data_IF_545351508151
#
_entry.id   IF_545351508151
#
_cell.length_a   1.000
_cell.length_b   1.000
_cell.length_c   1.000
_cell.angle_alpha   90.00
_cell.angle_beta   90.00
_cell.angle_gamma   90.00
#
_symmetry.space_group_name_H-M   'P 1'
#
loop_
_entity.id
_entity.type
_entity.pdbx_description
1 polymer ?
#
# COMPACT_ATOMS: atom_id res chain seq x y z
N UNK A 1 -12.31 4.69 30.54
CA UNK A 1 -12.63 4.57 31.75
C UNK A 1 -14.10 5.52 30.85
N UNK A 2 -15.44 4.58 30.89
CA UNK A 2 -16.72 4.81 30.55
C UNK A 2 -16.96 6.35 31.49
N UNK A 3 -17.41 7.53 30.92
CA UNK A 3 -18.30 8.38 31.43
C UNK A 3 -19.95 8.02 31.67
N UNK A 4 -20.01 7.87 33.15
CA UNK A 4 -21.40 7.34 33.90
C UNK A 4 -21.84 8.63 34.26
N UNK A 5 -21.39 9.42 34.52
CA UNK A 5 -22.34 11.12 35.38
C UNK A 5 -20.81 12.16 35.20
N UNK A 6 -21.57 13.50 35.01
CA UNK A 6 -20.28 14.64 35.36
C UNK A 6 -21.36 16.04 35.54
N UNK A 7 -20.39 16.93 36.27
CA UNK A 7 -21.09 17.84 36.87
C UNK A 7 -20.29 18.76 37.48
N UNK A 8 -20.82 20.00 37.49
CA UNK A 8 -19.52 21.25 37.83
C UNK A 8 -19.61 21.17 39.50
N UNK A 9 -18.43 21.07 40.52
CA UNK A 9 -18.11 21.72 41.42
C UNK A 9 -17.81 23.18 41.64
N UNK A 10 -18.28 23.42 42.41
CA UNK A 10 -18.15 25.03 42.97
C UNK A 10 -16.57 25.10 43.26
N UNK A 11 -15.81 25.86 42.89
CA UNK A 11 -14.12 25.97 42.91
C UNK A 11 -13.46 24.95 42.34
N UNK A 12 -13.65 23.76 42.15
CA UNK A 12 -13.30 22.30 41.60
C UNK A 12 -12.91 22.30 40.16
N UNK A 13 -14.56 22.91 39.39
CA UNK A 13 -14.17 22.68 38.11
C UNK A 13 -15.19 21.05 37.63
N UNK A 14 -14.82 20.92 36.47
CA UNK A 14 -15.88 19.38 35.66
C UNK A 14 -15.48 18.18 36.57
N UNK A 15 -16.00 17.76 37.30
CA UNK A 15 -15.57 16.64 38.22
C UNK A 15 -16.85 15.37 37.35
N UNK A 16 -16.23 14.09 36.92
CA UNK A 16 -16.63 13.46 36.30
C UNK A 16 -16.87 11.69 36.66
N UNK A 17 -17.55 11.02 37.08
CA UNK A 17 -17.34 9.92 37.74
C UNK A 17 -17.42 8.59 36.63
N UNK A 18 -17.05 7.24 36.62
CA UNK A 18 -17.36 6.13 36.17
C UNK A 18 -16.37 4.98 37.02
N UNK A 19 -16.90 3.38 36.04
CA UNK A 19 -15.77 2.60 37.16
C UNK A 19 -14.56 2.86 35.48
N UNK A 20 -13.30 2.23 36.68
CA UNK A 20 -12.34 2.10 35.78
C UNK A 20 -12.24 0.57 34.71
N UNK A 21 -12.55 0.63 33.66
CA UNK A 21 -12.47 -0.56 33.38
C UNK A 21 -11.00 -1.39 32.82
N UNK A 22 -10.00 -0.76 32.23
CA UNK A 22 -8.75 -0.85 32.30
C UNK A 22 -7.85 -0.08 32.92
N UNK A 23 -6.48 -0.52 32.83
CA UNK A 23 -4.70 0.76 33.13
C UNK A 23 -5.40 1.11 34.78
N UNK A 24 -4.91 2.18 34.31
CA UNK A 24 -4.92 2.78 35.71
C UNK A 24 -4.65 4.76 35.33
N UNK A 25 -4.87 5.43 35.87
CA UNK A 25 -4.52 7.33 36.00
C UNK A 25 -4.14 7.23 37.21
N UNK A 26 -2.87 8.43 37.05
CA UNK A 26 -2.52 9.02 38.19
C UNK A 26 -2.66 10.89 38.28
N UNK A 27 -2.68 11.22 39.42
CA UNK A 27 -2.71 13.01 39.02
C UNK A 27 -1.77 13.88 38.41
N UNK A 28 -2.43 14.39 37.76
CA UNK A 28 -1.53 15.34 36.65
C UNK A 28 -1.21 15.07 35.71
N UNK A 29 -1.28 13.75 35.00
CA UNK A 29 -1.61 13.06 33.57
C UNK A 29 -2.33 13.60 32.56
N UNK A 30 -1.99 13.66 31.36
CA UNK A 30 -3.55 14.13 30.15
C UNK A 30 -3.96 13.05 29.38
N UNK A 31 -5.24 13.38 29.93
CA UNK A 31 -6.19 12.32 29.14
C UNK A 31 -7.13 12.89 27.70
N UNK A 32 -7.60 12.32 27.32
CA UNK A 32 -8.87 12.26 25.99
C UNK A 32 -9.74 11.91 26.13
N UNK A 33 -10.96 12.48 26.32
CA UNK A 33 -12.42 12.40 26.08
C UNK A 33 -12.70 11.71 24.39
N UNK A 34 -13.42 10.37 24.40
CA UNK A 34 -13.59 9.91 23.32
C UNK A 34 -14.85 9.91 22.92
N UNK A 35 -16.35 10.05 21.92
CA UNK A 35 -15.41 10.14 20.67
C UNK A 35 -15.16 11.91 20.24
N UNK A 36 -15.17 12.62 21.78
CA UNK A 36 -15.30 13.91 20.94
C UNK A 36 -13.68 14.61 20.84
N UNK A 37 -12.88 14.43 21.31
CA UNK A 37 -11.31 14.21 20.88
C UNK A 37 -11.05 15.64 21.94
N UNK A 38 -11.65 15.48 23.17
CA UNK A 38 -11.76 16.62 23.96
C UNK A 38 -10.28 16.16 24.88
N UNK A 39 -9.47 17.42 24.84
CA UNK A 39 -8.06 16.90 25.52
C UNK A 39 -8.21 17.79 27.03
N UNK A 40 -7.79 16.96 28.31
CA UNK A 40 -7.74 17.43 29.39
C UNK A 40 -6.43 17.14 30.52
N UNK A 41 -6.38 17.75 31.70
CA UNK A 41 -5.46 17.40 32.36
C UNK A 41 -6.39 16.70 33.95
N UNK A 42 -5.44 16.17 34.67
CA UNK A 42 -5.99 14.90 36.09
C UNK A 42 -5.66 15.93 36.85
N UNK A 43 -6.41 16.65 37.74
CA UNK A 43 -6.12 17.92 38.75
C UNK A 43 -6.53 17.20 39.77
N UNK A 44 -7.52 16.45 40.12
CA UNK A 44 -7.65 15.64 41.39
C UNK A 44 -8.46 14.31 41.13
N UNK A 45 -8.05 13.38 41.63
CA UNK A 45 -8.75 11.95 41.73
C UNK A 45 -8.91 11.19 43.13
N UNK A 46 -10.60 10.81 43.03
CA UNK A 46 -11.29 10.84 44.39
C UNK A 46 -11.76 9.40 44.00
N UNK A 47 -11.74 8.16 45.15
CA UNK A 47 -12.37 6.66 45.35
C UNK A 47 -13.11 6.88 46.65
N UNK A 48 -14.28 6.67 46.36
CA UNK A 48 -15.46 6.41 47.49
C UNK A 48 -14.79 7.94 48.56
N UNK A 49 -15.30 9.22 47.66
CA UNK A 49 -15.52 10.15 48.28
C UNK A 49 -13.52 10.20 49.08
N UNK A 50 -12.65 9.41 49.30
CA UNK A 50 -11.10 10.22 49.45
C UNK A 50 -10.53 10.43 48.50
N UNK A 51 -9.87 11.34 48.69
CA UNK A 51 -8.57 11.63 47.71
C UNK A 51 -7.42 10.67 47.81
N UNK A 52 -7.34 10.62 46.01
CA UNK A 52 -6.35 9.52 46.22
C UNK A 52 -5.26 10.17 45.01
N UNK A 53 -3.79 9.82 44.88
CA UNK A 53 -2.63 10.18 43.71
C UNK A 53 -2.88 9.27 42.46
N UNK A 54 -3.58 7.55 42.36
CA UNK A 54 -3.84 7.23 41.90
C UNK A 54 -5.02 6.39 41.67
N UNK A 55 -5.78 5.67 40.09
CA UNK A 55 -6.70 4.99 40.10
C UNK A 55 -6.57 4.04 39.73
N UNK A 56 -6.94 2.66 39.59
CA UNK A 56 -6.98 1.41 39.18
C UNK A 56 -8.13 0.68 38.31
N UNK A 57 -8.05 -0.12 37.71
CA UNK A 57 -9.33 -1.02 37.48
C UNK A 57 -10.06 -1.53 37.96
N UNK A 58 -11.51 -1.48 37.95
CA UNK A 58 -12.14 -2.17 39.24
C UNK A 58 -12.51 -1.55 39.94
N UNK A 59 -11.70 0.20 40.47
CA UNK A 59 -12.03 1.31 40.89
C UNK A 59 -13.40 1.65 40.61
N UNK A 60 -14.69 2.52 41.36
CA UNK A 60 -14.88 3.60 40.88
C UNK A 60 -14.58 5.09 41.26
N UNK A 61 -14.25 5.56 40.24
CA UNK A 61 -13.81 7.42 40.44
C UNK A 61 -13.73 8.17 39.80
N UNK A 62 -13.77 9.28 41.09
CA UNK A 62 -14.33 10.75 40.15
C UNK A 62 -12.68 11.66 39.91
N UNK A 63 -12.98 12.04 38.84
CA UNK A 63 -11.84 12.50 38.28
C UNK A 63 -12.14 14.32 37.96
N UNK A 64 -11.53 14.93 38.32
CA UNK A 64 -11.51 16.67 38.33
C UNK A 64 -10.60 16.74 37.44
N UNK A 65 -10.84 17.46 36.23
CA UNK A 65 -11.12 17.94 34.99
C UNK A 65 -10.44 19.25 34.91
N UNK A 66 -9.21 19.54 34.44
CA UNK A 66 -9.17 21.02 33.79
C UNK A 66 -9.00 21.29 32.48
N UNK A 67 -9.56 22.05 31.50
CA UNK A 67 -9.34 22.02 30.21
C UNK A 67 -10.77 22.23 29.57
N UNK A 68 -11.30 21.32 30.22
CA UNK A 68 -12.84 21.20 29.72
C UNK A 68 -14.01 21.72 30.22
N UNK A 69 -15.02 22.07 29.75
CA UNK A 69 -15.92 22.42 30.39
C UNK A 69 -17.46 20.89 30.46
N UNK A 70 -18.13 21.35 31.60
CA UNK A 70 -18.99 19.98 31.64
C UNK A 70 -20.20 20.01 30.74
N UNK A 71 -20.73 21.48 29.52
CA UNK A 71 -21.24 20.98 28.82
C UNK A 71 -21.02 20.93 27.54
N UNK A 72 -19.18 20.33 27.38
CA UNK A 72 -19.04 19.75 25.92
C UNK A 72 -18.60 18.64 26.24
N UNK A 73 -19.59 17.96 27.60
CA UNK A 73 -19.02 16.23 28.03
C UNK A 73 -20.56 15.73 27.82
N UNK A 74 -20.61 14.21 27.17
CA UNK A 74 -21.67 14.08 27.17
C UNK A 74 -21.75 12.44 27.81
N UNK A 75 -22.69 11.89 27.99
CA UNK A 75 -22.80 10.78 28.49
C UNK A 75 -22.81 9.53 27.47
N UNK A 76 -21.50 8.49 27.51
CA UNK A 76 -21.18 7.86 26.69
C UNK A 76 -19.98 7.83 26.31
N UNK A 77 -19.72 8.53 26.06
CA UNK A 77 -17.91 9.31 26.35
C UNK A 77 -17.32 8.75 26.93
N UNK A 78 -16.18 8.35 26.40
CA UNK A 78 -15.01 7.28 27.33
C UNK A 78 -13.70 8.10 27.63
N UNK A 79 -13.42 8.13 28.78
CA UNK A 79 -11.51 8.88 28.92
C UNK A 79 -10.94 7.39 29.03
N UNK A 80 -9.95 8.11 28.00
CA UNK A 80 -8.52 7.56 27.77
C UNK A 80 -7.31 8.04 27.81
N UNK A 81 -6.12 7.36 27.73
CA UNK A 81 -4.87 8.16 27.55
C UNK A 81 -4.99 8.53 25.82
N UNK A 82 -4.34 9.59 26.14
CA UNK A 82 -4.39 10.30 24.50
C UNK A 82 -3.46 9.13 23.68
N UNK A 83 -4.17 9.26 22.44
CA UNK A 83 -3.21 7.95 21.29
C UNK A 83 -3.76 6.52 21.84
N UNK A 84 -4.45 6.63 22.61
CA UNK A 84 -4.49 4.85 22.95
C UNK A 84 -6.11 4.13 22.43
N UNK A 85 -6.85 4.96 21.78
CA UNK A 85 -7.98 3.87 21.21
C UNK A 85 -8.31 5.21 20.18
N UNK A 86 -9.05 4.12 18.98
CA UNK A 86 -9.88 5.27 17.84
C UNK A 86 -10.79 5.35 17.88
N UNK A 87 -12.07 6.13 17.79
CA UNK A 87 -13.46 6.02 17.83
C UNK A 87 -13.92 5.61 16.33
N UNK A 88 -14.68 4.35 16.39
CA UNK A 88 -14.94 3.91 14.86
C UNK A 88 -16.44 3.48 14.73
N UNK A 89 -17.02 3.55 13.62
CA UNK A 89 -18.78 3.19 13.40
C UNK A 89 -18.85 2.04 13.06
N UNK A 90 -17.73 1.12 12.72
CA UNK A 90 -17.78 -0.19 12.22
C UNK A 90 -17.30 -1.23 13.26
N UNK A 91 -18.24 -2.45 13.71
CA UNK A 91 -17.34 -3.19 14.32
C UNK A 91 -17.55 -4.88 14.28
N UNK A 92 -16.36 -5.35 14.48
CA UNK A 92 -16.97 -6.92 13.86
C UNK A 92 -17.20 -7.56 14.97
N UNK A 93 -18.24 -8.10 15.30
CA UNK A 93 -18.82 -8.84 16.75
C UNK A 93 -19.46 -10.21 16.02
N UNK A 94 -19.15 -11.08 17.51
CA UNK A 94 -20.13 -12.07 17.76
C UNK A 94 -21.29 -11.78 18.44
N UNK A 95 -22.67 -12.16 17.73
CA UNK A 95 -23.93 -11.78 18.52
C UNK A 95 -24.48 -12.81 19.03
N UNK A 96 -25.10 -13.04 19.83
CA UNK A 96 -25.95 -13.80 20.49
C UNK A 96 -27.34 -13.45 20.53
N UNK A 97 -28.38 -14.03 20.04
CA UNK A 97 -29.77 -13.50 19.98
C UNK A 97 -30.22 -14.37 21.07
N UNK A 98 -31.18 -14.00 22.04
CA UNK A 98 -31.49 -14.28 23.18
C UNK A 98 -32.81 -15.60 22.95
N UNK A 99 -32.45 -16.82 23.67
CA UNK A 99 -33.81 -17.37 23.45
C UNK A 99 -35.21 -17.05 23.68
N UNK A 100 -35.02 -16.02 24.36
CA UNK A 100 -36.42 -15.33 24.71
C UNK A 100 -37.06 -14.54 24.00
N UNK A 101 -36.24 -13.73 22.86
CA UNK A 101 -36.38 -13.27 21.94
C UNK A 101 -37.73 -13.71 20.88
N UNK A 102 -38.59 -12.58 21.04
CA UNK A 102 -39.84 -13.22 19.77
C UNK A 102 -39.96 -12.99 18.43
N UNK A 103 -38.53 -13.20 17.32
CA UNK A 103 -38.75 -13.08 16.35
C UNK A 103 -37.23 -13.01 16.03
N UNK A 104 -36.85 -14.09 14.77
CA UNK A 104 -35.58 -13.80 14.47
C UNK A 104 -35.01 -12.73 13.89
N UNK A 105 -33.98 -12.04 14.07
CA UNK A 105 -32.76 -11.01 14.39
C UNK A 105 -32.49 -11.40 12.37
N UNK A 106 -33.28 -10.49 11.35
CA UNK A 106 -32.89 -10.12 10.14
C UNK A 106 -31.94 -9.47 9.88
N UNK A 107 -31.60 -9.98 8.56
CA UNK A 107 -29.93 -9.02 8.17
C UNK A 107 -30.36 -7.44 7.86
N UNK A 108 -29.46 -6.56 8.08
CA UNK A 108 -30.10 -4.98 7.69
C UNK A 108 -30.89 -4.62 8.81
N UNK A 109 -30.90 -5.28 9.23
CA UNK A 109 -31.96 -4.64 10.53
C UNK A 109 -31.51 -3.80 11.34
N UNK A 110 -31.95 -2.35 11.58
CA UNK A 110 -31.71 -1.43 12.94
C UNK A 110 -32.01 -2.04 14.15
N UNK A 111 -31.50 -2.15 15.05
CA UNK A 111 -31.28 -2.18 17.10
C UNK A 111 -31.01 -1.05 17.00
N UNK A 112 -31.40 -0.92 18.45
CA UNK A 112 -30.51 0.26 19.76
C UNK A 112 -28.77 -0.90 19.85
N UNK A 113 -28.20 -0.41 19.45
CA UNK A 113 -26.86 -1.16 20.90
C UNK A 113 -26.40 -0.20 21.70
N UNK A 114 -26.21 -1.04 22.94
CA UNK A 114 -25.24 -0.62 24.03
C UNK A 114 -24.18 -1.10 24.61
N UNK A 115 -23.18 -0.25 24.53
CA UNK A 115 -22.05 -0.73 25.01
C UNK A 115 -20.98 -0.01 25.94
N UNK A 116 -20.75 0.00 26.84
CA UNK A 116 -20.71 0.85 28.56
C UNK A 116 -21.56 1.30 28.82
N UNK A 117 -21.39 2.92 28.57
CA UNK A 117 -22.69 3.63 29.02
C UNK A 117 -23.49 4.64 28.11
N UNK A 118 -22.61 4.05 26.28
CA UNK A 118 -23.00 4.49 25.39
C UNK A 118 -24.42 3.99 24.78
N UNK A 119 -25.33 4.63 24.13
CA UNK A 119 -26.53 4.23 23.24
C UNK A 119 -26.10 5.04 21.74
N UNK A 120 -25.91 3.89 20.77
CA UNK A 120 -25.95 3.71 19.48
C UNK A 120 -27.17 3.07 18.79
N UNK A 121 -27.55 3.68 17.14
CA UNK A 121 -28.28 2.80 16.65
C UNK A 121 -27.22 1.65 15.40
N UNK A 122 -27.37 0.55 15.64
CA UNK A 122 -26.56 -0.22 14.62
C UNK A 122 -27.56 -0.81 13.83
N UNK A 123 -26.94 -0.51 12.47
CA UNK A 123 -27.39 -1.73 11.22
C UNK A 123 -27.02 -3.26 11.50
N UNK A 124 -27.43 -4.32 11.72
CA UNK A 124 -26.62 -5.80 12.07
C UNK A 124 -26.27 -6.01 10.64
N UNK A 125 -25.29 -6.42 10.33
CA UNK A 125 -25.04 -7.41 9.01
C UNK A 125 -24.51 -8.60 9.35
N UNK A 126 -25.55 -9.59 9.09
CA UNK A 126 -24.95 -11.05 9.26
C UNK A 126 -24.11 -11.41 8.28
N UNK A 127 -23.01 -12.22 8.71
CA UNK A 127 -21.67 -12.56 7.73
C UNK A 127 -22.22 -13.73 7.38
N UNK A 128 -22.79 -14.75 8.02
CA UNK A 128 -22.60 -16.17 7.75
C UNK A 128 -24.16 -16.91 7.96
N UNK A 129 -25.11 -16.02 7.99
CA UNK A 129 -26.28 -16.18 7.89
C UNK A 129 -27.52 -15.20 7.60
N UNK A 130 -28.28 -15.81 6.88
CA UNK A 130 -29.39 -14.87 6.13
C UNK A 130 -30.27 -14.13 7.40
N UNK A 131 -30.46 -15.25 8.50
CA UNK A 131 -31.48 -14.32 9.88
C UNK A 131 -30.72 -15.53 10.49
N UNK A 132 -30.73 -14.54 12.08
CA UNK A 132 -30.32 -15.39 13.17
C UNK A 132 -31.20 -15.83 14.02
N UNK A 133 -32.21 -17.06 14.12
CA UNK A 133 -33.10 -17.28 15.04
C UNK A 133 -32.76 -17.12 16.72
N UNK A 134 -33.96 -16.81 17.53
CA UNK A 134 -33.99 -17.07 18.83
C UNK A 134 -32.86 -18.28 19.46
N UNK A 135 -32.25 -17.75 20.50
CA UNK A 135 -30.78 -18.97 20.73
C UNK A 135 -30.05 -19.23 20.02
N UNK A 136 -29.75 -18.49 19.36
CA UNK A 136 -28.09 -19.10 18.19
C UNK A 136 -27.30 -17.48 18.13
N UNK A 137 -26.24 -17.97 17.89
CA UNK A 137 -25.48 -17.11 17.69
C UNK A 137 -24.48 -16.95 16.32
N UNK A 138 -24.06 -16.00 15.83
CA UNK A 138 -23.47 -15.56 14.44
C UNK A 138 -22.12 -14.79 14.86
N UNK A 139 -21.61 -14.74 13.26
CA UNK A 139 -20.67 -13.20 13.20
C UNK A 139 -21.48 -12.47 12.35
N UNK A 140 -21.45 -11.14 12.65
CA UNK A 140 -21.68 -9.74 12.45
C UNK A 140 -21.14 -8.74 12.07
N UNK A 141 -21.27 -7.74 11.58
CA UNK A 141 -20.83 -6.65 11.26
C UNK A 141 -21.93 -5.60 11.67
N UNK A 142 -21.61 -4.71 12.66
CA UNK A 142 -22.37 -3.55 13.23
C UNK A 142 -21.96 -2.12 12.21
N UNK A 143 -22.72 -1.65 11.77
CA UNK A 143 -22.45 -0.11 11.19
C UNK A 143 -23.38 1.00 12.37
N UNK A 144 -22.11 1.68 12.88
CA UNK A 144 -23.58 2.35 13.86
C UNK A 144 -23.51 3.93 13.80
N UNK A 145 -24.67 4.92 14.11
CA UNK A 145 -25.09 5.77 13.48
C UNK A 145 -24.04 7.22 14.05
N UNK A 146 -23.36 6.40 15.25
CA UNK A 146 -22.34 7.57 15.10
C UNK A 146 -21.38 6.75 15.82
N UNK A 147 -19.87 7.30 15.87
CA UNK A 147 -18.37 6.95 16.74
C UNK A 147 -18.81 6.07 18.08
N UNK A 148 -18.06 5.05 18.37
CA UNK A 148 -18.29 4.80 19.76
C UNK A 148 -16.58 4.48 19.46
N UNK A 149 -16.15 4.03 20.92
CA UNK A 149 -15.26 3.60 21.34
C UNK A 149 -15.24 2.19 21.96
N UNK A 150 -14.69 1.38 21.19
CA UNK A 150 -14.94 -0.37 21.93
C UNK A 150 -13.56 -0.83 21.84
N UNK A 151 -13.23 -1.77 22.84
CA UNK A 151 -11.89 -2.81 22.46
C UNK A 151 -12.42 -3.98 22.20
N UNK A 152 -11.32 -4.91 21.85
CA UNK A 152 -11.66 -6.62 21.55
C UNK A 152 -11.91 -6.99 23.10
N UNK A 153 -12.88 -7.69 23.15
CA UNK A 153 -13.72 -8.34 24.36
C UNK A 153 -14.47 -7.57 24.88
N UNK A 154 -14.70 -6.20 24.48
CA UNK A 154 -15.80 -5.83 25.18
C UNK A 154 -17.16 -6.24 24.79
N UNK A 155 -17.97 -6.63 25.92
CA UNK A 155 -19.73 -7.22 25.98
C UNK A 155 -20.63 -5.91 25.69
N UNK A 156 -21.35 -5.89 24.71
CA UNK A 156 -22.13 -5.28 24.36
C UNK A 156 -23.61 -6.36 24.26
N UNK A 157 -24.96 -5.13 24.12
CA UNK A 157 -25.84 -5.34 24.69
C UNK A 157 -27.12 -5.05 23.55
N UNK A 158 -27.88 -5.58 22.71
CA UNK A 158 -28.84 -5.45 21.54
C UNK A 158 -30.09 -5.34 22.31
N UNK A 159 -30.96 -4.25 21.82
CA UNK A 159 -32.07 -4.10 22.37
C UNK A 159 -33.17 -3.44 21.05
N UNK A 160 -34.27 -3.99 21.27
CA UNK A 160 -35.31 -3.71 19.80
C UNK A 160 -35.53 -2.46 19.34
N UNK A 161 -35.26 -1.67 18.47
CA UNK A 161 -35.94 -0.65 18.18
C UNK A 161 -37.26 -0.10 18.47
N UNK A 162 -38.04 -0.80 18.50
CA UNK A 162 -39.68 -0.70 18.59
C UNK A 162 -40.20 -0.82 20.02
N UNK A 163 -40.17 -1.79 20.75
CA UNK A 163 -40.17 -2.37 21.51
C UNK A 163 -38.94 -2.62 22.81
N UNK A 164 -38.82 -1.87 23.64
CA UNK A 164 -37.33 -1.42 24.28
C UNK A 164 -37.14 -2.93 25.00
N UNK A 165 -36.97 -4.04 24.38
CA UNK A 165 -36.57 -5.23 25.02
C UNK A 165 -35.33 -5.71 24.71
N UNK A 166 -34.97 -6.32 25.74
CA UNK A 166 -33.15 -6.74 25.09
C UNK A 166 -33.28 -7.64 24.32
N UNK A 167 -32.89 -8.35 23.00
CA UNK A 167 -33.48 -9.18 22.40
C UNK A 167 -31.78 -9.98 22.20
N UNK A 168 -30.56 -9.00 22.30
CA UNK A 168 -29.40 -10.15 22.23
C UNK A 168 -28.61 -9.48 22.85
N UNK A 169 -27.09 -9.75 22.53
CA UNK A 169 -25.61 -9.37 23.46
C UNK A 169 -24.81 -9.97 22.75
N UNK A 170 -23.39 -9.71 23.33
CA UNK A 170 -22.45 -10.34 22.08
C UNK A 170 -20.75 -9.71 22.50
N UNK A 171 -20.12 -10.18 21.82
CA UNK A 171 -18.57 -9.16 22.18
C UNK A 171 -17.85 -8.74 20.91
N UNK A 172 -17.15 -7.99 21.41
CA UNK A 172 -16.64 -6.95 19.82
C UNK A 172 -15.60 -8.15 19.92
N UNK A 173 -15.12 -8.11 18.35
CA UNK A 173 -14.09 -9.25 17.87
C UNK A 173 -13.22 -8.66 17.26
N UNK A 174 -13.38 -7.62 16.48
CA UNK A 174 -12.56 -6.56 15.69
C UNK A 174 -13.07 -5.19 15.67
N UNK A 175 -12.64 -4.22 16.59
CA UNK A 175 -13.05 -2.59 17.05
C UNK A 175 -12.57 -1.83 16.01
N UNK A 176 -11.52 -2.34 14.90
CA UNK A 176 -11.44 -1.76 13.94
C UNK A 176 -11.07 -2.35 11.95
N UNK A 177 -12.36 -2.80 11.64
CA UNK A 177 -12.97 -3.79 10.83
C UNK A 177 -12.64 -3.14 9.53
N UNK A 178 -12.36 -3.94 8.74
CA UNK A 178 -12.68 -3.24 7.21
C UNK A 178 -14.45 -3.79 6.59
N UNK A 179 -14.85 -3.47 5.41
CA UNK A 179 -16.15 -4.13 5.40
C UNK A 179 -15.94 -5.21 4.57
N UNK A 180 -16.74 -6.30 4.95
CA UNK A 180 -16.67 -6.98 4.52
C UNK A 180 -17.45 -7.96 3.60
N UNK A 181 -17.27 -8.46 2.74
CA UNK A 181 -18.22 -9.11 2.11
C UNK A 181 -19.22 -11.07 2.99
N UNK A 182 -20.45 -10.77 2.69
CA UNK A 182 -20.90 -12.03 2.98
C UNK A 182 -20.82 -13.46 2.78
N UNK A 183 -20.53 -14.30 3.81
CA UNK A 183 -20.24 -15.95 3.30
C UNK A 183 -18.71 -15.97 2.75
N UNK A 184 -18.17 -14.87 3.17
CA UNK A 184 -16.52 -15.08 2.91
C UNK A 184 -16.05 -16.21 3.61
N UNK A 185 -15.77 -17.22 3.69
CA UNK A 185 -15.03 -18.38 4.06
C UNK A 185 -13.69 -17.36 5.04
N UNK A 186 -13.02 -16.59 4.11
CA UNK A 186 -11.83 -16.39 4.80
C UNK A 186 -11.85 -15.41 5.55
N UNK A 187 -13.44 -14.74 5.99
CA UNK A 187 -14.01 -13.45 6.74
C UNK A 187 -13.95 -14.51 8.15
N UNK A 188 -15.04 -15.58 7.74
CA UNK A 188 -15.83 -16.62 8.73
C UNK A 188 -14.54 -17.09 9.62
N UNK A 189 -13.33 -17.57 9.15
CA UNK A 189 -12.48 -18.20 9.19
C UNK A 189 -11.28 -17.25 10.74
N UNK A 190 -11.25 -15.76 9.98
CA UNK A 190 -10.74 -14.81 10.47
C UNK A 190 -11.52 -14.38 11.89
N UNK A 191 -12.58 -14.55 11.66
CA UNK A 191 -13.50 -13.92 12.97
C UNK A 191 -13.90 -15.30 13.64
N UNK A 192 -13.70 -16.32 13.52
CA UNK A 192 -13.55 -17.90 14.22
C UNK A 192 -12.39 -17.91 15.09
N UNK A 193 -11.16 -17.60 14.37
CA UNK A 193 -9.93 -16.87 14.82
C UNK A 193 -9.74 -16.15 16.32
N UNK A 194 -10.49 -14.76 15.82
CA UNK A 194 -10.31 -13.62 16.64
C UNK A 194 -11.43 -14.19 17.71
N UNK A 195 -12.47 -14.81 17.81
CA UNK A 195 -13.38 -15.65 18.81
C UNK A 195 -12.82 -16.78 19.83
N UNK A 196 -12.13 -17.44 18.86
CA UNK A 196 -11.91 -19.17 19.55
C UNK A 196 -10.12 -19.04 19.56
N UNK A 197 -9.32 -18.33 18.98
CA UNK A 197 -8.48 -18.58 19.03
C UNK A 197 -7.55 -17.62 20.38
N UNK A 198 -5.76 -18.45 20.41
CA UNK A 198 -5.52 -18.31 21.04
C UNK A 198 -4.56 -16.86 20.97
N UNK A 199 -4.18 -15.94 22.03
CA UNK A 199 -3.12 -14.90 22.33
C UNK A 199 -2.04 -14.62 21.08
N UNK A 200 -1.77 -15.88 20.96
CA UNK A 200 -0.20 -15.71 20.07
C UNK A 200 -0.85 -15.94 18.08
N UNK A 201 -2.08 -16.80 18.04
CA UNK A 201 -2.75 -17.46 16.92
C UNK A 201 -3.53 -15.83 16.48
N UNK A 202 -4.08 -15.38 17.67
CA UNK A 202 -4.75 -13.45 17.34
C UNK A 202 -3.67 -12.86 16.58
N UNK A 203 -2.35 -12.60 17.35
CA UNK A 203 -1.12 -11.96 16.89
C UNK A 203 -0.73 -11.66 15.99
N UNK A 204 -0.22 -13.59 15.36
CA UNK A 204 0.13 -13.87 13.89
C UNK A 204 -0.76 -13.26 12.95
N UNK A 205 -2.59 -13.49 13.09
CA UNK A 205 -3.36 -13.01 12.39
C UNK A 205 -3.66 -11.25 12.03
N UNK A 206 -3.01 -10.69 13.08
CA UNK A 206 -2.75 -9.14 12.83
C UNK A 206 -1.56 -9.11 12.30
N UNK A 207 -0.91 -9.16 12.63
CA UNK A 207 0.69 -9.34 11.31
C UNK A 207 0.53 -10.10 10.00
N UNK A 208 -0.05 -11.12 9.54
CA UNK A 208 -0.40 -11.20 8.41
C UNK A 208 -1.37 -10.15 7.63
N UNK A 209 -2.39 -9.52 8.45
CA UNK A 209 -3.43 -8.77 8.10
C UNK A 209 -2.86 -7.41 7.85
N UNK A 210 -1.31 -6.79 8.37
CA UNK A 210 -1.24 -5.98 8.11
C UNK A 210 0.12 -5.69 7.42
N UNK A 211 0.43 -7.02 6.65
CA UNK A 211 1.02 -6.70 5.18
C UNK A 211 2.39 -6.18 5.49
N UNK A 212 2.84 -6.06 3.52
CA UNK A 212 4.03 -5.53 3.76
C UNK A 212 4.91 -4.04 4.39
N UNK A 213 3.68 -3.06 4.88
CA UNK A 213 4.03 -1.98 6.00
C UNK A 213 4.27 -2.39 6.94
N UNK A 214 3.97 -3.90 7.44
CA UNK A 214 3.84 -3.78 9.02
C UNK A 214 2.96 -3.18 9.72
N UNK A 215 3.28 -3.37 10.95
CA UNK A 215 2.69 -2.45 12.31
C UNK A 215 3.09 -2.46 13.57
N UNK A 216 2.65 -1.31 14.34
CA UNK A 216 3.57 -0.91 14.92
C UNK A 216 2.88 -1.86 16.60
N UNK A 217 3.71 -1.45 17.78
CA UNK A 217 3.39 -2.49 18.66
C UNK A 217 2.00 -1.35 19.35
N UNK A 218 1.84 -0.17 19.43
CA UNK A 218 1.24 0.88 19.57
C UNK A 218 -0.49 0.16 18.86
N UNK A 219 -0.46 -0.18 17.55
CA UNK A 219 -1.70 -0.20 16.72
C UNK A 219 -2.15 -1.84 17.01
N UNK A 220 -1.17 -2.65 17.03
CA UNK A 220 -1.53 -4.18 18.10
C UNK A 220 -2.25 -3.67 19.21
N UNK A 221 -1.83 -2.95 19.92
CA UNK A 221 -2.21 -2.48 21.59
C UNK A 221 -3.73 -2.08 20.93
N UNK A 222 -3.88 -1.26 20.49
CA UNK A 222 -5.51 -0.61 19.81
C UNK A 222 -6.16 -1.80 19.31
N UNK A 223 -5.59 -2.92 18.82
CA UNK A 223 -6.81 -4.06 18.13
C UNK A 223 -6.71 -4.90 18.93
N UNK A 224 -6.11 -5.47 19.58
CA UNK A 224 -5.75 -6.34 20.77
C UNK A 224 -6.50 -6.26 22.32
N UNK A 225 -6.93 -7.27 23.23
CA UNK A 225 -7.17 -6.54 24.35
C UNK A 225 -6.03 -7.26 25.23
N UNK A 226 -4.96 -7.09 24.41
CA UNK A 226 -3.68 -7.57 24.97
C UNK A 226 -2.79 -6.35 26.41
N UNK A 227 -2.31 -6.82 27.29
CA UNK A 227 -1.74 -5.83 27.99
C UNK A 227 -0.13 -5.71 27.42
N UNK A 228 0.78 -4.05 27.57
CA UNK A 228 1.57 -4.16 27.04
C UNK A 228 2.75 -4.75 27.22
N UNK A 229 2.92 -5.50 28.43
CA UNK A 229 3.85 -6.68 28.79
C UNK A 229 3.50 -7.84 28.33
N UNK A 230 2.63 -8.21 28.35
CA UNK A 230 1.89 -9.45 27.25
C UNK A 230 2.66 -9.37 26.04
N UNK A 231 1.83 -8.66 25.65
CA UNK A 231 2.20 -8.27 24.10
C UNK A 231 3.73 -8.17 23.84
N UNK A 232 4.49 -7.56 24.36
CA UNK A 232 6.31 -7.58 24.47
C UNK A 232 6.67 -9.31 24.79
N UNK A 233 6.10 -10.08 25.85
CA UNK A 233 6.65 -11.16 25.76
C UNK A 233 6.22 -11.99 24.40
N UNK A 234 4.65 -12.15 24.01
CA UNK A 234 4.55 -12.56 22.48
C UNK A 234 5.03 -12.03 21.98
N UNK A 235 5.76 -10.79 20.86
CA UNK A 235 6.48 -10.48 20.15
C UNK A 235 8.09 -10.96 20.05
N UNK A 236 8.80 -11.30 21.48
CA UNK A 236 10.04 -11.59 21.84
C UNK A 236 9.74 -13.10 21.72
N UNK A 237 8.70 -14.19 21.45
CA UNK A 237 8.70 -15.43 21.47
C UNK A 237 8.74 -15.52 20.36
N UNK A 238 8.19 -14.78 19.06
CA UNK A 238 7.44 -15.30 17.46
C UNK A 238 8.96 -14.80 17.48
N UNK A 239 9.80 -13.12 17.84
CA UNK A 239 10.95 -13.41 16.94
C UNK A 239 12.01 -14.34 17.58
N UNK A 240 11.76 -15.05 18.69
CA UNK A 240 12.72 -16.22 18.44
C UNK A 240 12.52 -17.43 18.22
N UNK A 241 11.27 -17.35 17.16
CA UNK A 241 10.84 -18.45 16.36
C UNK A 241 11.46 -17.72 15.44
N UNK A 242 12.12 -17.13 14.73
CA UNK A 242 11.94 -16.08 13.15
C UNK A 242 10.88 -15.99 13.33
N UNK A 243 9.73 -15.71 13.01
CA UNK A 243 8.55 -15.82 12.67
C UNK A 243 8.20 -13.97 12.45
N UNK A 244 9.01 -12.98 12.69
CA UNK A 244 8.85 -11.99 12.74
C UNK A 244 10.12 -10.87 12.99
N UNK A 245 10.06 -9.67 12.19
CA UNK A 245 11.00 -9.07 12.30
C UNK A 245 10.72 -7.37 12.41
N UNK A 246 11.76 -7.06 13.63
CA UNK A 246 11.48 -5.52 13.96
C UNK A 246 11.94 -4.63 12.77
N UNK A 247 11.56 -3.70 12.07
CA UNK A 247 11.43 -2.96 11.26
C UNK A 247 12.45 -1.48 12.16
N UNK A 248 11.79 -1.23 12.67
CA UNK A 248 11.87 0.00 13.69
C UNK A 248 11.74 -0.22 15.11
N UNK A 249 12.86 -0.02 16.06
CA UNK A 249 13.25 -0.37 17.01
C UNK A 249 12.44 0.83 18.27
N UNK A 250 12.94 1.47 17.82
CA UNK A 250 12.15 3.04 18.30
C UNK A 250 10.60 2.93 18.30
N UNK A 251 9.72 2.68 16.94
CA UNK A 251 8.42 2.63 17.13
C UNK A 251 8.19 1.27 17.59
N UNK A 252 8.90 0.73 17.88
CA UNK A 252 8.61 -1.06 18.19
C UNK A 252 7.82 -1.72 16.65
N UNK A 253 7.72 -0.79 15.82
CA UNK A 253 7.07 -1.77 14.17
C UNK A 253 7.92 -3.07 13.82
N UNK A 254 7.00 -4.05 13.49
CA UNK A 254 7.69 -5.43 13.51
C UNK A 254 6.83 -5.60 11.92
N UNK A 255 6.95 -6.82 11.19
CA UNK A 255 6.68 -6.90 9.65
C UNK A 255 6.65 -9.01 10.20
N UNK A 256 5.50 -9.21 9.73
CA UNK A 256 5.88 -11.17 9.57
C UNK A 256 6.70 -11.03 8.52
N UNK A 257 7.53 -12.15 8.38
CA UNK A 257 8.48 -13.05 7.93
C UNK A 257 8.36 -13.42 6.79
N UNK A 258 6.88 -13.73 6.56
CA UNK A 258 6.56 -14.18 4.93
C UNK A 258 6.02 -12.49 4.22
N UNK A 259 5.72 -11.49 4.86
CA UNK A 259 5.94 -10.23 4.11
C UNK A 259 7.07 -9.77 3.82
N UNK A 260 8.22 -10.46 4.39
CA UNK A 260 9.60 -9.77 4.41
C UNK A 260 10.10 -10.45 3.33
N UNK A 261 10.32 -12.12 3.00
CA UNK A 261 10.32 -12.59 1.91
C UNK A 261 9.80 -12.46 0.38
N UNK A 262 8.56 -12.17 0.76
CA UNK A 262 7.37 -11.68 -0.18
C UNK A 262 8.43 -10.59 -0.99
N UNK A 263 8.92 -9.48 -0.20
CA UNK A 263 9.18 -8.28 -0.63
C UNK A 263 10.67 -8.24 -1.29
N UNK A 264 11.26 -9.21 -0.65
CA UNK A 264 12.98 -10.02 -1.26
C UNK A 264 12.79 -9.99 -2.60
N UNK A 265 11.58 -11.18 -2.44
CA UNK A 265 11.27 -11.88 -3.84
C UNK A 265 10.61 -10.27 -5.15
N UNK A 266 9.97 -9.15 -4.48
CA UNK A 266 9.74 -8.59 -5.61
C UNK A 266 10.41 -7.33 -5.79
N UNK A 267 11.54 -7.55 -5.07
CA UNK A 267 13.29 -6.69 -5.54
C UNK A 267 13.86 -7.60 -6.14
N UNK A 268 14.40 -8.85 -6.13
CA UNK A 268 14.66 -9.60 -7.14
C UNK A 268 14.32 -10.13 -8.04
N UNK A 269 12.70 -9.97 -8.68
CA UNK A 269 11.37 -10.24 -10.09
C UNK A 269 12.15 -8.46 -10.54
N UNK A 270 12.09 -7.60 -9.93
CA UNK A 270 12.57 -5.73 -10.81
C UNK A 270 13.73 -5.94 -10.93
N UNK A 271 14.45 -6.03 -10.46
CA UNK A 271 15.62 -6.71 -11.08
C UNK A 271 16.02 -7.44 -12.50
N UNK A 272 15.41 -8.88 -12.15
CA UNK A 272 15.33 -9.46 -13.34
C UNK A 272 14.54 -9.60 -14.42
N UNK A 273 13.35 -8.63 -14.40
CA UNK A 273 12.80 -7.77 -15.33
C UNK A 273 13.14 -7.15 -15.73
N UNK A 274 14.31 -5.88 -15.29
CA UNK A 274 15.26 -5.19 -15.75
C UNK A 274 15.90 -5.01 -16.32
N UNK A 275 16.80 -6.51 -15.97
CA UNK A 275 17.84 -6.63 -17.13
C UNK A 275 17.63 -7.50 -18.22
N UNK A 276 16.13 -8.16 -17.95
CA UNK A 276 15.78 -8.57 -19.43
C UNK A 276 15.45 -8.02 -19.82
N UNK A 277 15.29 -5.88 -19.99
CA UNK A 277 14.53 -5.36 -20.88
C UNK A 277 15.67 -4.76 -21.35
N UNK A 278 16.89 -4.62 -20.61
CA UNK A 278 17.79 -3.63 -20.57
C UNK A 278 19.34 -4.62 -20.52
N UNK A 279 19.54 -5.25 -21.37
CA UNK A 279 20.72 -6.48 -21.19
C UNK A 279 21.74 -5.41 -20.84
N UNK A 280 22.25 -4.28 -21.57
CA UNK A 280 23.36 -3.97 -21.74
C UNK A 280 23.21 -2.33 -20.51
N UNK A 281 22.16 -2.97 -19.80
CA UNK A 281 22.43 -1.41 -18.53
C UNK A 281 23.25 -2.27 -17.23
N UNK A 282 23.96 -1.45 -16.54
CA UNK A 282 24.84 -2.29 -15.76
C UNK A 282 24.12 -2.59 -14.82
N UNK A 283 22.91 -1.81 -14.23
CA UNK A 283 21.96 -1.91 -13.26
C UNK A 283 21.25 -0.76 -13.37
N UNK A 284 19.87 -1.29 -12.11
CA UNK A 284 18.92 -0.19 -12.00
C UNK A 284 19.41 0.78 -10.88
N UNK A 285 18.74 1.85 -10.73
CA UNK A 285 19.33 3.11 -9.30
C UNK A 285 18.37 2.30 -8.60
N UNK A 286 19.25 2.67 -6.94
CA UNK A 286 18.29 2.53 -5.93
C UNK A 286 17.25 2.87 -5.86
N UNK A 287 16.90 4.42 -5.95
CA UNK A 287 15.82 5.12 -5.78
C UNK A 287 14.95 4.99 -6.96
N UNK A 288 14.89 5.03 -8.13
CA UNK A 288 14.18 4.07 -9.38
C UNK A 288 13.42 2.69 -8.70
N UNK A 289 14.62 1.86 -8.53
CA UNK A 289 13.98 0.33 -7.82
C UNK A 289 13.03 0.71 -6.64
N UNK A 290 13.39 1.66 -5.67
CA UNK A 290 12.31 2.12 -4.39
C UNK A 290 11.11 2.36 -5.11
N UNK A 291 10.54 2.85 -5.89
CA UNK A 291 9.66 3.68 -6.81
C UNK A 291 8.71 2.68 -7.06
N UNK A 292 9.65 1.40 -7.63
CA UNK A 292 8.91 -0.03 -8.25
C UNK A 292 8.31 -0.61 -7.15
N UNK A 293 8.29 -0.29 -5.68
CA UNK A 293 8.01 -1.26 -4.61
C UNK A 293 6.73 -1.03 -3.55
N UNK A 294 6.19 -1.28 -3.26
CA UNK A 294 4.53 -1.17 -2.16
C UNK A 294 5.19 0.34 -1.98
N UNK A 295 4.15 1.30 -1.68
CA UNK A 295 4.56 2.64 -0.99
C UNK A 295 4.14 2.56 0.41
N UNK A 296 3.66 1.39 0.98
CA UNK A 296 3.50 1.11 1.89
C UNK A 296 4.84 0.90 3.04
N UNK A 297 5.56 0.37 2.02
CA UNK A 297 7.48 0.04 2.60
C UNK A 297 7.94 1.48 2.85
N UNK A 298 8.52 1.58 4.17
CA UNK A 298 9.31 2.55 4.48
C UNK A 298 10.75 2.28 4.06
N UNK A 299 11.24 3.35 4.46
CA UNK A 299 12.66 3.71 4.15
C UNK A 299 13.66 2.98 4.86
N UNK A 300 13.43 2.37 5.97
CA UNK A 300 13.99 1.77 7.01
C UNK A 300 13.99 0.11 6.46
N UNK A 301 13.00 -0.25 6.01
CA UNK A 301 12.77 -1.16 5.69
C UNK A 301 13.16 -1.86 4.21
N UNK A 302 13.26 -0.57 3.21
CA UNK A 302 14.00 -1.33 2.45
C UNK A 302 15.69 -1.04 2.42
N UNK A 303 15.97 -0.22 3.60
CA UNK A 303 17.52 -0.56 3.13
C UNK A 303 17.58 -1.44 3.92
N UNK A 304 16.77 -2.00 4.94
CA UNK A 304 17.28 -3.23 5.58
C UNK A 304 17.00 -4.41 4.41
N UNK A 305 16.01 -4.81 3.32
CA UNK A 305 15.83 -5.50 2.43
C UNK A 305 17.30 -5.53 1.36
N UNK A 306 17.44 -4.23 1.14
CA UNK A 306 19.01 -4.16 0.43
C UNK A 306 20.18 -4.56 1.08
N UNK A 307 19.89 -4.57 1.99
CA UNK A 307 21.33 -4.50 3.05
C UNK A 307 21.74 -6.00 3.05
N UNK A 308 20.57 -7.02 3.51
CA UNK A 308 20.12 -8.56 3.17
C UNK A 308 20.71 -8.92 2.11
N UNK A 309 20.06 -8.83 1.26
CA UNK A 309 20.65 -8.70 -0.53
C UNK A 309 21.90 -8.80 -0.84
N UNK A 310 22.88 -7.63 -0.24
CA UNK A 310 23.89 -7.72 -0.62
C UNK A 310 24.43 -8.28 0.19
N UNK A 311 24.35 -8.36 1.51
CA UNK A 311 25.26 -9.84 2.52
C UNK A 311 24.87 -10.86 2.08
N UNK A 312 23.97 -11.18 1.30
CA UNK A 312 23.31 -12.71 1.02
C UNK A 312 24.64 -12.99 -0.62
N UNK A 313 24.94 -11.86 -1.10
CA UNK A 313 25.22 -11.57 -2.40
C UNK A 313 24.87 -12.17 -3.50
N UNK A 314 22.98 -12.01 -3.76
CA UNK A 314 21.96 -12.02 -4.66
C UNK A 314 22.05 -10.79 -5.20
N UNK A 315 22.46 -9.99 -4.76
CA UNK A 315 22.49 -8.58 -5.30
C UNK A 315 23.64 -7.82 -5.55
N UNK A 316 24.48 -7.02 -6.09
CA UNK A 316 25.31 -6.47 -6.23
C UNK A 316 25.26 -5.14 -6.29
N UNK A 317 25.59 -3.99 -5.51
CA UNK A 317 25.59 -2.57 -5.50
C UNK A 317 27.32 -2.15 -6.27
N UNK A 318 26.86 -1.47 -7.41
CA UNK A 318 28.05 -1.00 -7.86
C UNK A 318 27.92 0.50 -8.18
N UNK A 319 29.02 1.34 -7.32
CA UNK A 319 28.36 3.04 -7.29
C UNK A 319 26.86 2.90 -6.67
N UNK A 320 25.69 3.23 -7.12
CA UNK A 320 24.29 3.44 -7.27
C UNK A 320 23.09 2.67 -7.92
N UNK A 321 23.92 1.51 -8.36
CA UNK A 321 23.36 1.04 -9.64
C UNK A 321 23.06 -0.37 -8.70
N UNK A 322 22.26 -1.06 -8.73
CA UNK A 322 21.97 -2.62 -8.00
C UNK A 322 21.66 -3.69 -9.03
N UNK A 323 22.62 -4.50 -9.35
CA UNK A 323 22.13 -5.59 -10.39
C UNK A 323 22.22 -6.84 -9.31
N UNK A 324 21.37 -8.02 -10.43
CA UNK A 324 21.48 -9.20 -9.48
C UNK A 324 23.14 -9.72 -10.13
N UNK A 325 23.96 -10.47 -9.06
CA UNK A 325 24.86 -11.25 -8.90
C UNK A 325 25.39 -11.86 -10.25
N UNK A 326 24.32 -12.56 -10.84
CA UNK A 326 24.25 -13.26 -11.43
C UNK A 326 23.81 -12.58 -13.39
N UNK A 327 24.27 -11.27 -13.10
CA UNK A 327 24.21 -9.91 -13.99
C UNK A 327 25.06 -9.41 -14.44
N UNK A 328 26.21 -9.54 -15.58
CA UNK A 328 27.39 -8.99 -15.99
C UNK A 328 27.09 -8.53 -17.29
N UNK A 329 27.36 -6.98 -17.09
CA UNK A 329 27.97 -6.45 -18.63
C UNK A 329 29.14 -6.48 -19.09
N UNK A 330 29.90 -6.37 -18.30
CA UNK A 330 31.55 -6.60 -18.85
C UNK A 330 31.45 -7.51 -20.05
N UNK A 331 30.62 -9.16 -20.49
CA UNK A 331 31.24 -9.83 -21.06
C UNK A 331 30.78 -9.46 -22.38
N UNK A 332 29.35 -8.32 -22.33
CA UNK A 332 28.41 -8.22 -23.58
C UNK A 332 29.56 -7.19 -24.22
N UNK A 333 29.97 -5.72 -23.98
CA UNK A 333 30.30 -4.61 -24.07
C UNK A 333 32.04 -4.71 -23.91
N UNK A 334 32.75 -5.96 -23.92
CA UNK A 334 33.97 -6.00 -23.73
C UNK A 334 35.61 -5.36 -24.71
N UNK A 335 34.68 -5.88 -26.08
CA UNK A 335 35.29 -5.37 -26.98
C UNK A 335 35.43 -3.65 -27.64
N UNK A 336 34.26 -2.92 -27.25
CA UNK A 336 33.85 -1.56 -27.96
C UNK A 336 33.10 -2.03 -28.65
N UNK A 337 32.24 -3.16 -28.89
CA UNK A 337 31.17 -3.62 -30.00
C UNK A 337 30.15 -2.72 -29.83
N UNK A 338 30.05 -1.52 -29.23
CA UNK A 338 28.74 -0.84 -29.17
C UNK A 338 29.21 0.14 -30.10
N UNK A 339 30.40 0.62 -29.56
CA UNK A 339 30.65 1.77 -30.42
C UNK A 339 31.02 1.79 -31.73
N UNK A 340 31.62 0.55 -32.20
CA UNK A 340 31.77 -0.11 -33.47
C UNK A 340 30.59 -0.49 -34.49
N UNK A 341 29.74 -0.47 -34.11
CA UNK A 341 28.00 -0.73 -34.01
C UNK A 341 27.40 0.50 -34.72
N UNK A 342 27.48 1.57 -33.46
CA UNK A 342 27.44 2.93 -33.82
C UNK A 342 28.23 3.91 -35.11
N UNK A 343 29.22 3.19 -35.19
CA UNK A 343 30.68 4.24 -36.23
C UNK A 343 30.01 2.98 -37.73
N UNK A 344 29.60 1.83 -37.61
CA UNK A 344 29.69 0.90 -38.98
C UNK A 344 28.19 1.73 -39.14
N UNK A 345 27.33 2.15 -38.34
CA UNK A 345 26.16 2.37 -38.87
C UNK A 345 25.85 4.18 -39.50
N UNK A 346 26.37 4.91 -38.78
CA UNK A 346 27.32 5.90 -39.28
C UNK A 346 27.78 6.92 -40.44
N UNK A 347 28.77 5.35 -40.82
CA UNK A 347 29.77 5.12 -41.86
C UNK A 347 28.37 4.63 -42.86
N UNK A 348 27.69 3.89 -43.11
CA UNK A 348 26.89 3.25 -43.54
C UNK A 348 25.89 4.14 -44.28
N UNK A 349 25.50 5.50 -43.52
CA UNK A 349 24.56 6.93 -43.67
C UNK A 349 23.45 6.61 -44.38
N UNK A 350 22.62 6.25 -44.94
CA UNK A 350 20.83 5.81 -45.61
C UNK A 350 21.11 4.56 -46.17
N UNK A 351 22.02 4.23 -45.92
CA UNK A 351 22.49 2.24 -46.60
C UNK A 351 22.95 1.56 -45.55
N UNK A 352 22.47 1.79 -44.33
CA UNK A 352 23.52 1.19 -43.18
C UNK A 352 23.36 -0.36 -43.45
N UNK A 353 24.42 -1.50 -43.06
CA UNK A 353 24.01 -2.54 -43.08
C UNK A 353 23.63 -3.06 -42.00
N UNK A 354 22.54 -4.35 -41.43
CA UNK A 354 21.59 -4.82 -40.70
C UNK A 354 22.42 -5.43 -40.11
N UNK A 355 21.46 -6.06 -38.32
CA UNK A 355 22.27 -6.82 -37.76
C UNK A 355 22.45 -8.47 -37.78
N UNK A 356 22.03 -8.67 -39.02
CA UNK A 356 22.55 -10.05 -39.72
C UNK A 356 23.95 -9.55 -40.33
N UNK A 357 23.56 -8.69 -41.57
CA UNK A 357 25.15 -7.98 -42.39
C UNK A 357 26.24 -8.35 -41.11
N UNK A 358 25.59 -7.27 -40.22
CA UNK A 358 27.08 -7.23 -39.41
C UNK A 358 27.78 -8.58 -38.55
N UNK A 359 26.58 -9.48 -38.43
CA UNK A 359 26.55 -10.59 -37.59
C UNK A 359 27.73 -11.74 -38.11
N UNK A 360 27.59 -11.48 -40.04
CA UNK A 360 28.20 -12.48 -41.00
C UNK A 360 29.71 -11.57 -40.91
N UNK A 361 29.24 -10.07 -41.41
CA UNK A 361 30.54 -9.81 -41.59
C UNK A 361 31.75 -9.34 -40.27
N UNK A 362 31.60 -9.66 -39.39
CA UNK A 362 32.30 -9.62 -38.10
C UNK A 362 32.33 -10.77 -37.31
N UNK A 363 31.74 -11.98 -37.72
CA UNK A 363 31.80 -13.19 -37.03
C UNK A 363 31.71 -13.19 -35.28
N UNK A 364 30.17 -12.58 -35.69
CA UNK A 364 29.51 -11.78 -34.21
C UNK A 364 28.07 -13.19 -33.45
N UNK A 365 27.83 -12.95 -32.92
CA UNK A 365 26.21 -13.84 -32.58
C UNK A 365 25.20 -12.30 -32.91
N UNK A 366 23.97 -12.84 -33.80
CA UNK A 366 23.25 -11.90 -34.74
C UNK A 366 22.10 -11.32 -33.22
N UNK A 367 21.70 -12.68 -32.10
CA UNK A 367 21.11 -11.76 -30.93
C UNK A 367 21.87 -10.92 -30.34
N UNK A 368 23.16 -11.00 -30.47
CA UNK A 368 24.43 -10.38 -29.60
C UNK A 368 23.80 -8.46 -30.10
N UNK A 369 23.84 -8.11 -31.62
CA UNK A 369 23.92 -7.71 -32.27
C UNK A 369 22.84 -6.69 -32.48
N UNK A 370 21.49 -7.70 -32.48
CA UNK A 370 20.22 -6.97 -32.24
C UNK A 370 19.96 -7.06 -30.75
N UNK A 371 20.39 -7.05 -29.70
CA UNK A 371 20.43 -6.34 -28.16
C UNK A 371 21.21 -5.15 -28.41
N UNK A 372 22.45 -4.58 -28.94
CA UNK A 372 23.06 -3.75 -29.19
C UNK A 372 22.29 -2.41 -29.90
N UNK A 373 21.56 -2.90 -30.97
CA UNK A 373 20.79 -2.35 -32.20
C UNK A 373 19.33 -1.75 -31.56
N UNK A 374 18.74 -2.32 -30.44
CA UNK A 374 17.51 -2.34 -29.59
C UNK A 374 18.02 -1.67 -28.50
N UNK A 375 18.78 -1.29 -27.68
CA UNK A 375 19.65 -0.41 -27.02
C UNK A 375 20.15 0.93 -27.42
N UNK A 376 20.27 0.88 -28.52
CA UNK A 376 20.97 2.37 -29.24
C UNK A 376 19.63 2.71 -30.00
N UNK A 377 18.98 1.97 -30.03
CA UNK A 377 17.12 2.55 -30.64
C UNK A 377 16.74 3.31 -29.45
N UNK A 378 16.54 2.02 -28.20
CA UNK A 378 16.30 2.81 -26.82
C UNK A 378 16.92 3.94 -26.48
N UNK A 379 18.03 4.65 -26.57
CA UNK A 379 18.78 5.32 -26.37
C UNK A 379 18.45 7.31 -27.43
N UNK A 380 17.41 6.64 -28.17
CA UNK A 380 17.25 7.54 -29.58
C UNK A 380 18.60 7.73 -30.16
N UNK A 381 19.94 7.11 -30.05
CA UNK A 381 20.99 6.92 -30.91
C UNK A 381 20.53 6.30 -32.33
N UNK A 382 19.58 5.23 -32.13
CA UNK A 382 19.32 4.71 -33.92
C UNK A 382 17.83 4.95 -33.70
N UNK A 383 17.30 5.12 -35.01
CA UNK A 383 16.06 4.83 -35.67
C UNK A 383 15.43 3.85 -36.12
N UNK A 384 15.11 2.82 -35.88
CA UNK A 384 14.38 1.58 -36.42
C UNK A 384 12.94 2.36 -37.36
N UNK A 385 13.42 2.12 -38.55
CA UNK A 385 12.62 1.93 -40.04
C UNK A 385 11.88 1.40 -39.86
N UNK A 386 12.35 -0.26 -40.05
CA UNK A 386 11.40 -1.18 -40.33
C UNK A 386 12.19 -2.66 -39.54
N UNK A 387 12.25 -3.53 -39.68
CA UNK A 387 12.69 -4.67 -38.93
C UNK A 387 13.60 -4.67 -40.23
N UNK A 388 15.54 -5.21 -39.73
CA UNK A 388 16.20 -4.78 -40.57
C UNK A 388 16.96 -4.04 -40.82
N UNK A 389 16.60 -2.49 -40.81
CA UNK A 389 16.53 -1.42 -41.32
C UNK A 389 16.56 -0.38 -40.29
N UNK A 390 17.38 0.27 -39.75
CA UNK A 390 17.80 1.10 -38.31
C UNK A 390 18.66 2.05 -39.04
N UNK A 391 18.16 3.38 -38.96
CA UNK A 391 19.57 4.53 -39.17
C UNK A 391 20.01 5.62 -38.20
N UNK A 392 21.21 5.45 -38.00
CA UNK A 392 21.93 6.93 -37.08
C UNK A 392 20.86 8.17 -37.36
N UNK A 393 21.05 8.57 -36.45
CA UNK A 393 19.82 9.72 -35.66
C UNK A 393 20.52 10.95 -36.70
N UNK A 394 21.78 11.30 -36.80
CA UNK A 394 22.32 11.96 -37.74
C UNK A 394 22.06 12.09 -39.07
N UNK A 395 22.57 11.34 -39.72
CA UNK A 395 21.88 11.02 -41.09
C UNK A 395 20.26 11.19 -41.71
N UNK A 396 19.53 10.92 -40.31
CA UNK A 396 18.29 10.77 -40.39
C UNK A 396 17.47 12.09 -40.53
N UNK A 397 18.22 13.12 -39.55
CA UNK A 397 17.96 14.36 -39.17
C UNK A 397 18.18 15.15 -40.35
N UNK A 398 19.10 14.68 -41.10
CA UNK A 398 20.02 15.76 -42.52
C UNK A 398 18.89 15.34 -43.63
N UNK A 399 18.58 14.14 -43.52
CA UNK A 399 17.65 13.62 -44.89
C UNK A 399 16.27 14.43 -44.47
N UNK A 400 15.48 14.79 -43.74
CA UNK A 400 14.50 15.12 -43.04
C UNK A 400 14.37 16.52 -43.36
N UNK A 401 15.66 17.22 -43.30
CA UNK A 401 15.33 18.65 -43.41
C UNK A 401 15.55 19.05 -44.75
N UNK A 402 16.44 18.28 -45.77
CA UNK A 402 16.40 18.50 -47.17
C UNK A 402 15.04 17.70 -47.63
N UNK A 403 14.39 17.05 -47.12
CA UNK A 403 13.16 16.43 -47.67
C UNK A 403 12.28 17.39 -47.36
N UNK A 404 12.38 18.34 -46.12
CA UNK A 404 11.19 19.29 -46.15
C UNK A 404 11.49 20.58 -46.74
N UNK A 405 13.01 20.92 -46.95
CA UNK A 405 13.33 22.02 -48.09
C UNK A 405 12.71 21.69 -49.22
N UNK A 406 12.87 20.87 -49.46
CA UNK A 406 12.49 20.08 -51.25
C UNK A 406 11.27 20.12 -51.31
N UNK A 407 10.26 19.86 -50.53
CA UNK A 407 8.77 19.62 -50.52
C UNK A 407 8.18 21.01 -49.91
N UNK A 408 9.01 22.38 -49.54
CA UNK A 408 8.50 23.14 -49.31
C UNK A 408 8.58 24.07 -51.03
N UNK A 409 9.87 24.07 -51.58
CA UNK A 409 9.93 24.44 -52.62
C UNK A 409 9.37 24.14 -53.66
N UNK A 410 9.30 22.75 -54.37
CA UNK A 410 8.69 22.03 -55.54
C UNK A 410 6.98 21.53 -55.06
N UNK A 411 6.74 21.62 -53.71
CA UNK A 411 5.17 21.22 -53.08
C UNK A 411 5.06 19.43 -53.00
N UNK A 412 5.46 19.08 -53.80
CA UNK A 412 5.55 17.13 -54.26
C UNK A 412 6.68 16.87 -54.90
N UNK A 413 6.72 15.37 -54.35
CA UNK A 413 8.00 14.52 -54.50
C UNK A 413 7.34 13.08 -55.08
N UNK A 414 7.49 12.86 -56.23
CA UNK A 414 7.82 11.41 -56.43
C UNK A 414 8.61 10.48 -55.73
N UNK A 415 8.69 8.94 -55.97
CA UNK A 415 9.63 8.21 -55.41
C UNK A 415 10.93 8.19 -56.33
N UNK A 416 10.82 8.62 -57.80
CA UNK A 416 12.09 9.03 -58.35
C UNK A 416 12.85 9.99 -57.98
N UNK A 417 12.23 10.98 -57.72
CA UNK A 417 12.91 11.99 -57.24
C UNK A 417 13.34 12.04 -56.13
N UNK A 418 12.71 11.39 -55.43
CA UNK A 418 13.05 11.29 -53.72
C UNK A 418 14.56 9.99 -53.75
N UNK A 419 14.73 8.95 -54.97
CA UNK A 419 15.33 8.61 -54.94
C UNK A 419 16.69 9.06 -55.94
N UNK A 420 16.45 10.35 -56.48
CA UNK A 420 17.73 11.35 -57.49
C UNK A 420 18.03 12.02 -56.31
N UNK A 421 17.39 12.54 -55.15
CA UNK A 421 17.67 13.23 -54.07
C UNK A 421 18.25 12.30 -52.86
N UNK A 422 18.00 11.51 -52.28
CA UNK A 422 18.65 10.25 -51.80
C UNK A 422 19.98 9.47 -51.96
N UNK A 423 19.90 8.95 -53.54
CA UNK A 423 20.89 7.83 -54.54
C UNK A 423 21.04 6.72 -53.79
N UNK A 424 20.13 6.40 -52.85
CA UNK A 424 19.78 4.96 -52.27
C UNK A 424 19.39 4.17 -53.24
N UNK A 425 19.45 3.21 -53.30
CA UNK A 425 19.31 1.96 -53.12
C UNK A 425 17.60 1.66 -52.99
N UNK A 426 16.32 0.89 -53.57
CA UNK A 426 15.36 0.53 -53.59
C UNK A 426 15.10 0.17 -52.35
N UNK A 427 16.02 -1.09 -51.30
CA UNK A 427 15.85 -1.56 -50.84
C UNK A 427 14.97 -0.73 -49.26
N UNK A 428 16.45 0.44 -49.54
CA UNK A 428 16.06 1.10 -48.36
C UNK A 428 15.31 2.90 -48.81
N UNK A 429 15.44 3.31 -50.04
CA UNK A 429 14.51 3.84 -50.04
C UNK A 429 12.77 3.58 -49.96
N UNK A 430 12.31 2.83 -50.58
CA UNK A 430 10.62 2.38 -49.71
C UNK A 430 10.95 2.78 -48.42
N UNK A 431 11.63 2.04 -47.61
CA UNK A 431 11.01 2.03 -45.95
C UNK A 431 11.28 3.34 -45.48
N UNK A 432 12.01 4.22 -46.23
CA UNK A 432 12.77 5.15 -45.55
C UNK A 432 11.38 6.51 -45.54
N UNK A 433 10.94 6.44 -47.24
CA UNK A 433 9.46 6.89 -47.70
C UNK A 433 8.81 6.97 -47.08
N UNK A 434 8.00 5.30 -46.52
CA UNK A 434 7.39 4.70 -46.16
C UNK A 434 6.88 5.61 -44.25
N UNK A 435 8.27 5.41 -43.92
CA UNK A 435 8.43 5.89 -42.45
C UNK A 435 8.85 7.60 -41.71
N UNK A 436 8.84 7.33 -43.06
CA UNK A 436 7.94 9.75 -43.12
C UNK A 436 6.68 9.68 -43.54
N UNK A 437 6.07 8.70 -43.90
CA UNK A 437 4.21 8.80 -43.85
C UNK A 437 3.58 8.45 -42.40
N UNK A 438 4.49 7.15 -41.96
CA UNK A 438 3.95 6.96 -40.73
C UNK A 438 4.16 7.77 -39.72
N UNK A 439 5.49 8.40 -39.55
CA UNK A 439 6.07 9.72 -38.61
C UNK A 439 4.42 11.20 -39.15
N UNK A 440 3.87 10.43 -39.93
CA UNK A 440 3.05 12.03 -40.63
C UNK A 440 4.02 13.28 -41.04
N UNK A 441 5.15 12.92 -41.47
CA UNK A 441 5.94 13.90 -42.18
C UNK A 441 5.25 14.40 -43.50
N UNK A 442 5.06 13.65 -44.65
CA UNK A 442 4.78 13.02 -45.50
C UNK A 442 3.40 12.60 -45.62
N UNK A 443 2.45 13.04 -46.59
CA UNK A 443 1.64 12.11 -46.56
C UNK A 443 1.37 11.50 -48.71
N UNK A 444 1.24 10.68 -49.11
CA UNK A 444 0.77 10.10 -50.09
C UNK A 444 -0.01 9.93 -50.54
N UNK A 445 -0.25 10.61 -51.76
CA UNK A 445 -1.42 11.23 -53.01
C UNK A 445 -1.19 10.86 -54.09
N UNK A 446 -1.37 9.58 -54.39
CA UNK A 446 -1.20 8.85 -55.57
C UNK A 446 0.62 8.39 -55.54
N UNK A 447 0.78 8.81 -56.30
CA UNK A 447 2.24 8.54 -56.71
C UNK A 447 3.41 9.37 -56.59
N UNK A 448 2.43 10.50 -55.57
CA UNK A 448 3.43 11.62 -55.20
C UNK A 448 3.05 12.03 -53.81
N UNK A 449 4.09 12.39 -53.02
CA UNK A 449 3.79 12.99 -51.44
C UNK A 449 4.23 14.09 -51.49
N UNK A 450 3.17 14.80 -50.87
CA UNK A 450 3.33 16.05 -49.71
C UNK A 450 3.71 16.53 -48.74
N UNK A 451 3.74 17.69 -48.02
CA UNK A 451 4.76 18.02 -47.08
C UNK A 451 3.25 17.70 -46.05
N UNK A 452 2.86 16.98 -45.28
CA UNK A 452 1.73 17.21 -44.52
C UNK A 452 1.66 18.68 -43.54
N UNK A 453 0.80 19.56 -44.10
CA UNK A 453 0.68 20.93 -43.22
C UNK A 453 0.30 20.51 -41.62
N UNK A 454 1.13 20.28 -40.58
CA UNK A 454 0.55 19.93 -39.46
C UNK A 454 1.91 20.01 -37.88
N UNK A 455 2.38 21.22 -37.94
CA UNK A 455 3.08 21.18 -36.69
C UNK A 455 4.66 21.55 -36.78
N UNK A 456 5.47 22.83 -37.31
CA UNK A 456 6.24 23.01 -37.11
C UNK A 456 6.39 23.53 -35.51
N UNK A 457 6.51 22.47 -34.57
CA UNK A 457 6.88 22.29 -33.49
C UNK A 457 8.10 21.25 -33.08
#
# INVERSE_FOLDING_TARGET
MPIARFFVMKGFGTVITGTVVSGNLSLGESVEILPSGLKAKVRSLQVYNQPVERIVAGQRAAINLQGVEASQIERGEVIVRPNTLVPTTLLDVYLEHLPTAERPLKNRTVQRFHIGTLLANATIQLLDKEELVPGEGGFAQLRLDRPVVAMQQDRFVIRGSSHIQTIGGGVVLDPYPEKHKRFSEAVINDLTLLRDGNKEEMLRHYLLKAGRGGITQEDLLRRTALLPGELQLLLKTMDGKGEILYIDPERSKVIHLSHYHQLKGMVLRQLKEFHQRFPLKSGLAREELRTKLPLEMDTRLYQMLLNDLLQSGEVILEKDLLRLSTHSVSSRDEKGLVKRVEEAILKGGLQPPSPKELAEEWSEEEDHLQTIFDHLVHQGTFIKIKEGIYLHRHPFHQLKEELIHYLQEHKEITAAQFKEMTKVSRKYMIPIIEYFDQIKLTLRVGDKRILRTGRTS
#
